data_IF_361995036428
#
_entry.id   IF_361995036428
#
_cell.length_a   1.000
_cell.length_b   1.000
_cell.length_c   1.000
_cell.angle_alpha   90.00
_cell.angle_beta   90.00
_cell.angle_gamma   90.00
#
_symmetry.space_group_name_H-M   'P 1'
#
loop_
_entity.id
_entity.type
_entity.pdbx_description
1 polymer ?
#
# COMPACT_ATOMS: atom_id res chain seq x y z
N UNK A 1 -8.33 10.85 0.12
CA UNK A 1 -9.67 10.24 0.11
C UNK A 1 -10.66 10.32 -0.95
N UNK A 2 -10.44 11.48 -1.98
CA UNK A 2 -11.78 11.59 -3.10
C UNK A 2 -11.28 10.34 -4.18
N UNK A 3 -10.55 9.59 -4.32
CA UNK A 3 -10.48 9.03 -5.56
C UNK A 3 -10.64 7.33 -4.97
N UNK A 4 -10.17 6.51 -4.07
CA UNK A 4 -10.21 5.70 -3.39
C UNK A 4 -10.97 5.25 -2.15
N UNK A 5 -11.62 6.25 -1.39
CA UNK A 5 -11.73 6.06 -0.01
C UNK A 5 -11.31 5.58 1.18
N UNK A 6 -9.91 5.07 0.74
CA UNK A 6 -9.38 4.48 1.96
C UNK A 6 -8.46 5.76 2.66
N UNK A 7 -8.29 5.79 3.96
CA UNK A 7 -7.81 6.70 4.84
C UNK A 7 -5.92 6.24 5.21
N UNK A 8 -5.12 7.25 4.60
CA UNK A 8 -3.94 7.34 5.12
C UNK A 8 -3.69 7.35 6.41
N UNK A 9 -3.34 6.88 7.26
CA UNK A 9 -2.77 7.11 8.47
C UNK A 9 -1.24 7.53 8.98
N UNK A 10 -0.13 6.70 8.03
CA UNK A 10 1.00 6.87 8.18
C UNK A 10 1.35 7.30 6.87
N UNK A 11 2.59 7.88 6.62
CA UNK A 11 3.78 7.43 5.50
C UNK A 11 4.89 7.38 6.67
N UNK A 12 5.81 5.91 6.40
CA UNK A 12 7.15 5.62 6.46
C UNK A 12 8.03 6.19 5.18
N UNK A 13 8.78 7.35 5.50
CA UNK A 13 9.71 6.78 4.14
C UNK A 13 10.94 6.09 4.22
N UNK A 14 11.95 5.60 3.47
CA UNK A 14 12.73 4.64 3.34
C UNK A 14 13.91 5.27 4.37
N UNK A 15 14.44 6.53 4.33
CA UNK A 15 15.05 7.22 5.26
C UNK A 15 14.56 6.91 6.57
N UNK A 16 13.74 6.17 7.20
CA UNK A 16 12.67 5.54 8.58
C UNK A 16 12.07 6.60 9.51
N UNK A 17 11.80 8.15 8.71
CA UNK A 17 10.85 9.17 9.20
C UNK A 17 9.75 8.71 8.99
N UNK A 18 8.91 8.68 10.21
CA UNK A 18 7.30 8.44 10.14
C UNK A 18 6.58 9.67 10.06
N UNK A 19 5.91 9.81 9.15
CA UNK A 19 4.76 10.87 9.37
C UNK A 19 2.76 10.18 9.49
N UNK A 20 2.96 10.92 10.94
CA UNK A 20 1.63 10.34 11.51
C UNK A 20 0.56 11.51 10.83
N UNK A 21 -0.69 10.74 10.49
CA UNK A 21 -1.39 11.75 10.33
C UNK A 21 -1.50 12.96 8.92
N UNK A 22 -1.15 11.90 8.04
CA UNK A 22 -0.63 12.63 6.37
C UNK A 22 -1.95 13.38 5.64
N UNK A 23 -1.60 14.84 5.71
CA UNK A 23 -2.56 15.65 4.72
C UNK A 23 -2.81 14.94 3.46
N UNK A 24 -3.72 15.89 2.43
CA UNK A 24 -3.85 15.91 1.46
C UNK A 24 -2.84 15.99 0.63
N UNK A 25 -1.77 17.27 1.33
CA UNK A 25 -0.97 17.68 0.26
C UNK A 25 0.31 16.65 0.75
N UNK A 26 0.71 15.98 1.07
CA UNK A 26 1.81 15.61 2.12
C UNK A 26 1.63 14.44 0.31
N UNK A 27 3.62 14.72 -0.41
CA UNK A 27 3.71 14.52 -0.77
C UNK A 27 3.81 13.01 -0.80
N UNK A 28 4.24 11.99 -1.57
CA UNK A 28 4.45 10.75 -1.33
C UNK A 28 5.42 10.36 -2.85
N UNK A 29 6.46 9.56 -2.15
CA UNK A 29 7.82 9.32 -3.19
C UNK A 29 7.97 7.71 -3.12
N UNK A 30 8.66 7.40 -4.11
CA UNK A 30 8.72 6.15 -4.85
C UNK A 30 9.37 5.63 -3.52
N UNK A 31 8.89 4.45 -3.11
CA UNK A 31 9.77 3.94 -2.02
C UNK A 31 9.28 3.94 -0.43
N UNK A 32 8.52 4.94 -0.39
CA UNK A 32 7.47 5.30 0.72
C UNK A 32 6.85 3.97 1.14
N UNK A 33 6.68 3.96 2.36
CA UNK A 33 5.69 2.79 3.06
C UNK A 33 4.39 3.63 3.71
N UNK A 34 3.00 3.82 3.07
CA UNK A 34 1.57 3.97 3.26
C UNK A 34 1.13 2.86 4.12
N UNK A 35 0.77 3.35 5.42
CA UNK A 35 -0.43 2.61 6.57
C UNK A 35 -1.31 3.17 6.39
N UNK A 36 -2.26 1.92 5.39
CA UNK A 36 -3.64 2.69 5.09
C UNK A 36 -4.68 1.88 6.05
N UNK A 37 -6.11 2.46 6.38
CA UNK A 37 -7.22 1.75 6.46
C UNK A 37 -8.37 1.68 5.75
N UNK A 38 -8.99 0.89 5.64
CA UNK A 38 -10.10 1.21 4.43
C UNK A 38 -10.89 -0.18 4.09
N UNK A 39 -11.74 -0.67 3.49
CA UNK A 39 -11.95 -1.89 2.72
C UNK A 39 -11.17 -2.69 1.84
N UNK A 40 -11.21 -3.54 1.81
CA UNK A 40 -10.31 -4.38 0.69
C UNK A 40 -10.26 -3.60 -0.46
N UNK A 41 -12.06 -3.10 -1.45
CA UNK A 41 -11.84 -2.44 -2.60
C UNK A 41 -11.11 -1.33 -2.17
N UNK A 42 -10.79 -0.35 -1.13
CA UNK A 42 -10.62 0.73 -1.29
C UNK A 42 -9.01 0.90 -1.31
N UNK A 43 -8.36 -0.26 -0.63
CA UNK A 43 -7.38 -0.54 -0.49
C UNK A 43 -6.42 -1.14 -1.92
N UNK A 44 -7.72 -2.23 -2.57
CA UNK A 44 -6.79 -2.58 -3.88
C UNK A 44 -7.01 -1.51 -4.77
N UNK A 45 -8.16 -0.76 -5.08
CA UNK A 45 -8.29 0.68 -5.64
C UNK A 45 -7.35 2.22 -5.41
N UNK A 46 -6.96 2.35 -4.29
CA UNK A 46 -5.63 2.71 -3.61
C UNK A 46 -4.18 2.39 -3.91
N UNK A 47 -4.09 1.19 -4.54
CA UNK A 47 -2.98 0.20 -4.53
C UNK A 47 -3.06 0.96 -6.04
N UNK A 48 -4.20 1.01 -7.21
CA UNK A 48 -3.84 0.75 -8.59
C UNK A 48 -3.96 2.38 -9.19
N UNK A 49 -4.19 3.29 -7.98
CA UNK A 49 -3.64 4.47 -8.52
C UNK A 49 -1.91 5.06 -7.98
N UNK A 50 -1.33 4.40 -6.81
CA UNK A 50 0.00 4.53 -6.42
C UNK A 50 0.95 3.79 -7.41
N UNK A 51 0.48 2.64 -7.62
CA UNK A 51 1.22 1.46 -8.80
C UNK A 51 0.28 1.33 -9.84
N UNK A 52 -0.31 1.84 -10.76
CA UNK A 52 -0.96 1.06 -11.51
C UNK A 52 -0.29 -0.70 -11.68
N UNK A 53 -0.87 -1.38 -11.14
CA UNK A 53 0.26 -2.68 -11.02
C UNK A 53 0.27 -3.25 -12.55
N UNK A 54 1.38 -3.54 -13.07
CA UNK A 54 1.66 -4.13 -14.11
C UNK A 54 1.93 -5.60 -13.44
N UNK A 55 1.04 -6.19 -13.00
CA UNK A 55 1.22 -7.39 -12.57
C UNK A 55 1.82 -8.26 -13.36
N UNK A 56 3.09 -7.99 -12.37
CA UNK A 56 4.46 -9.10 -12.04
C UNK A 56 4.75 -9.77 -11.13
N UNK A 57 3.31 -10.65 -11.58
CA UNK A 57 3.72 -12.16 -10.96
C UNK A 57 3.28 -12.14 -9.18
N UNK A 58 2.07 -12.22 -8.49
CA UNK A 58 2.01 -12.18 -7.41
C UNK A 58 2.64 -13.87 -7.11
N UNK A 59 3.57 -13.63 -6.29
CA UNK A 59 4.35 -14.94 -5.43
C UNK A 59 3.52 -16.33 -5.33
N UNK A 60 3.91 -17.46 -5.92
CA UNK A 60 3.03 -18.27 -5.67
C UNK A 60 3.04 -18.69 -4.05
N UNK A 61 1.98 -19.16 -3.80
CA UNK A 61 1.53 -19.82 -1.87
C UNK A 61 3.03 -20.50 -2.03
N UNK A 62 3.55 -20.65 -1.22
CA UNK A 62 4.62 -21.49 -0.65
C UNK A 62 4.04 -22.96 -0.51
N UNK A 63 4.09 -23.72 -1.36
CA UNK A 63 3.56 -25.10 -1.00
C UNK A 63 4.21 -26.05 -0.08
N UNK A 64 3.68 -26.12 1.70
CA UNK A 64 4.10 -26.87 2.04
C UNK A 64 4.08 -27.98 2.13
N UNK A 65 5.23 -29.11 1.97
CA UNK A 65 5.33 -30.09 1.78
C UNK A 65 4.48 -31.10 2.29
N UNK A 66 3.98 -31.75 1.19
CA UNK A 66 2.85 -33.27 0.87
C UNK A 66 4.47 -34.46 1.74
N UNK A 67 3.94 -34.74 2.73
CA UNK A 67 5.09 -35.81 3.00
C UNK A 67 5.33 -35.80 4.55
N UNK A 68 5.28 -36.33 5.68
CA UNK A 68 5.48 -37.96 5.09
C UNK A 68 4.37 -38.73 6.06
#
# INVERSE_FOLDING_TARGET
RSQSGALVLAIRHPDGNLIVGPTGETAIEGGDMLICLGTAEQLRALNQILSPLTSRLTRPPKQAPLGE
#
